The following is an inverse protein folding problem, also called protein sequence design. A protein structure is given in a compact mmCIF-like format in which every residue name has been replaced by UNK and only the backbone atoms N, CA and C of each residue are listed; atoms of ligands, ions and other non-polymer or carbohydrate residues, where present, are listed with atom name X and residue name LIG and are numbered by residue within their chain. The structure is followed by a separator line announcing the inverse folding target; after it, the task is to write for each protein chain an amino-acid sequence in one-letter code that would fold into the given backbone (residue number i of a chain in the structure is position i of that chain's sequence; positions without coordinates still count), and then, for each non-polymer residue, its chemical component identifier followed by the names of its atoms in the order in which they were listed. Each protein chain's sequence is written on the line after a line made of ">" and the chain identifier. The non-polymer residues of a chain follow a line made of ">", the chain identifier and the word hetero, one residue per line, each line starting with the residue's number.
data_IF_745259084955
#
_entry.id   IF_745259084955
#
_cell.length_a   1.000
_cell.length_b   1.000
_cell.length_c   1.000
_cell.angle_alpha   90.00
_cell.angle_beta   90.00
_cell.angle_gamma   90.00
#
_symmetry.space_group_name_H-M   'P 1'
#
loop_
_entity.id
_entity.type
_entity.pdbx_description
1 polymer ?
#
# COMPACT_ATOMS: atom_id res chain seq x y z
N UNK A 1 5.04 -12.90 -2.95
CA UNK A 1 6.29 -13.08 -2.27
C UNK A 1 6.89 -12.07 -1.58
N UNK A 2 7.90 -12.16 -1.29
CA UNK A 2 8.41 -10.64 0.01
C UNK A 2 9.43 -10.29 -0.94
N UNK A 3 9.89 -9.56 -1.22
CA UNK A 3 10.66 -8.68 -2.14
C UNK A 3 12.12 -7.74 -1.26
N UNK A 4 11.57 -7.78 0.39
CA UNK A 4 12.63 -6.94 0.61
C UNK A 4 11.72 -5.36 1.37
N UNK A 5 12.50 -4.46 2.09
CA UNK A 5 12.16 -3.27 2.60
C UNK A 5 11.82 -2.64 2.05
N UNK A 6 10.83 -1.39 1.65
CA UNK A 6 10.52 -0.08 1.00
C UNK A 6 10.00 0.83 1.87
N UNK A 7 10.28 2.49 1.32
CA UNK A 7 9.19 3.07 1.64
C UNK A 7 7.73 3.04 1.42
N UNK A 8 6.62 3.15 2.25
CA UNK A 8 5.48 3.15 1.69
C UNK A 8 5.14 5.16 2.69
N UNK A 9 4.41 6.19 1.99
CA UNK A 9 3.77 6.66 1.91
C UNK A 9 2.21 6.44 2.39
N UNK A 10 1.58 6.68 3.47
CA UNK A 10 -0.28 7.28 4.21
C UNK A 10 -0.53 8.21 3.11
N UNK A 11 -1.77 7.86 2.47
CA UNK A 11 -2.79 9.03 1.66
C UNK A 11 -3.35 9.84 2.89
N UNK A 12 -4.06 9.12 4.12
CA UNK A 12 -5.01 9.49 4.58
C UNK A 12 -4.35 10.73 5.84
N UNK A 13 -2.94 10.07 6.18
CA UNK A 13 -2.09 11.06 7.19
C UNK A 13 -0.45 11.71 6.74
N UNK A 14 -0.39 11.22 5.40
CA UNK A 14 0.80 11.43 4.84
C UNK A 14 2.42 10.89 5.25
N UNK A 15 2.34 10.36 6.22
CA UNK A 15 3.41 9.67 7.11
C UNK A 15 4.32 8.72 5.92
N UNK A 16 5.31 8.59 6.08
CA UNK A 16 6.28 8.00 5.46
C UNK A 16 7.19 7.01 6.35
N UNK A 17 6.90 5.67 5.77
CA UNK A 17 7.25 4.24 6.89
C UNK A 17 8.30 3.53 6.04
N UNK A 18 9.33 2.71 6.46
CA UNK A 18 9.65 1.46 5.94
C UNK A 18 8.86 0.36 6.72
N UNK A 19 8.50 -0.50 4.99
CA UNK A 19 7.79 -1.56 5.53
C UNK A 19 8.08 -2.67 4.65
N UNK A 20 7.80 -3.92 5.12
CA UNK A 20 8.22 -4.98 3.78
C UNK A 20 7.24 -5.07 2.78
N UNK A 21 7.99 -4.98 2.01
CA UNK A 21 7.39 -5.40 0.37
C UNK A 21 7.10 -6.59 -0.14
N UNK A 22 5.84 -6.94 0.30
CA UNK A 22 4.98 -7.97 -0.26
C UNK A 22 4.16 -7.86 -1.45
N UNK A 23 4.25 -8.80 -2.44
CA UNK A 23 3.70 -8.96 -3.96
C UNK A 23 2.07 -8.81 -3.30
N UNK A 24 1.31 -7.80 -4.22
CA UNK A 24 0.20 -8.03 -4.32
C UNK A 24 -0.68 -9.16 -5.55
N UNK A 25 -1.87 -10.33 -4.95
CA UNK A 25 -2.11 -10.83 -5.74
C UNK A 25 -1.09 -11.50 -6.95
N UNK A 26 0.22 -11.98 -7.32
CA UNK A 26 1.12 -12.40 -8.09
C UNK A 26 1.17 -11.05 -8.86
N UNK A 27 0.91 -9.75 -8.93
CA UNK A 27 1.44 -8.85 -9.51
C UNK A 27 2.89 -7.96 -9.61
N UNK A 28 3.27 -6.96 -9.92
CA UNK A 28 4.27 -6.17 -9.64
C UNK A 28 4.25 -4.64 -8.34
N UNK A 29 2.59 -4.96 -8.23
CA UNK A 29 2.40 -3.78 -6.79
C UNK A 29 2.79 -4.34 -5.39
N UNK A 30 2.91 -3.97 -4.90
CA UNK A 30 3.08 -3.88 -3.11
C UNK A 30 1.82 -3.98 -2.38
N UNK A 31 1.54 -5.37 -1.34
CA UNK A 31 0.37 -5.44 -1.15
C UNK A 31 0.67 -3.87 0.75
N UNK A 32 -0.60 -3.53 0.16
CA UNK A 32 -0.61 -2.03 1.61
C UNK A 32 -0.59 -2.68 2.69
N UNK A 33 0.44 -1.76 3.28
CA UNK A 33 0.62 -1.97 4.48
C UNK A 33 0.07 -1.36 5.65
N UNK A 34 -0.31 -1.45 6.92
CA UNK A 34 -0.72 -0.43 8.28
C UNK A 34 -0.03 0.71 8.15
N UNK A 35 -0.24 1.53 8.37
CA UNK A 35 0.32 2.69 8.41
C UNK A 35 0.53 3.00 9.90
N UNK A 36 2.04 3.08 10.25
CA UNK A 36 2.44 2.92 11.21
C UNK A 36 1.93 4.21 12.85
N UNK A 37 1.59 4.95 11.83
CA UNK A 37 1.16 6.75 12.65
C UNK A 37 -0.63 6.77 13.06
N UNK A 38 -1.38 6.28 11.75
CA UNK A 38 -2.72 5.87 12.07
C UNK A 38 -3.69 4.63 11.68
N UNK A 39 -2.62 3.76 11.82
CA UNK A 39 -3.37 2.44 11.23
C UNK A 39 -4.00 1.73 10.16
N UNK A 40 -4.58 3.50 9.36
CA UNK A 40 -4.98 2.86 7.83
C UNK A 40 -4.06 2.12 6.62
N UNK A 41 -4.89 1.29 6.00
CA UNK A 41 -3.92 0.63 4.81
C UNK A 41 -4.22 1.26 3.14
N UNK A 42 -4.74 2.70 3.39
CA UNK A 42 -4.47 3.39 2.23
C UNK A 42 -2.88 4.21 2.64
N UNK A 43 -2.50 3.10 1.75
CA UNK A 43 -0.87 3.31 2.13
C UNK A 43 -0.14 2.87 0.33
N UNK A 44 0.83 3.39 0.19
CA UNK A 44 1.23 2.75 -1.23
C UNK A 44 3.05 2.85 -1.34
N UNK A 45 3.86 2.40 -1.90
CA UNK A 45 5.08 2.76 -2.42
C UNK A 45 4.89 4.04 -2.28
N UNK A 46 6.30 4.49 -2.34
CA UNK A 46 6.92 6.35 -2.75
C UNK A 46 7.44 6.38 -3.95
N UNK A 47 7.32 5.26 -5.05
CA UNK A 47 7.98 5.37 -5.72
C UNK A 47 7.42 6.26 -6.53
N UNK A 48 8.56 6.72 -7.15
CA UNK A 48 8.67 8.46 -8.69
C UNK A 48 7.13 8.40 -9.73
N UNK A 49 6.10 7.25 -9.68
CA UNK A 49 5.24 7.33 -11.10
C UNK A 49 4.22 7.92 -10.48
N UNK A 50 3.65 8.44 -10.99
CA UNK A 50 1.85 9.40 -10.66
C UNK A 50 0.94 8.29 -10.73
N UNK A 51 1.01 7.50 -11.67
CA UNK A 51 0.34 6.62 -12.20
C UNK A 51 0.23 5.67 -10.74
N UNK A 52 0.61 5.56 -9.90
CA UNK A 52 0.61 4.84 -8.51
C UNK A 52 -0.73 4.98 -8.09
N UNK A 53 -1.01 6.44 -7.76
CA UNK A 53 -2.25 6.59 -6.78
C UNK A 53 -3.43 5.50 -7.73
N UNK A 54 -3.90 6.10 -8.76
CA UNK A 54 -4.92 5.11 -9.09
C UNK A 54 -5.08 3.72 -9.38
N UNK A 55 -4.21 3.22 -9.18
CA UNK A 55 -3.98 1.95 -8.97
C UNK A 55 -4.32 1.36 -7.79
N UNK A 56 -3.36 2.29 -6.66
CA UNK A 56 -3.38 1.83 -5.68
C UNK A 56 -4.92 1.93 -4.93
N UNK A 57 -5.55 3.34 -5.49
CA UNK A 57 -6.96 3.54 -5.05
C UNK A 57 -8.20 2.31 -5.22
N UNK A 58 -7.64 1.25 -6.28
CA UNK A 58 -8.59 0.53 -6.59
C UNK A 58 -8.21 -0.48 -5.61
N UNK A 59 -6.75 -0.96 -5.28
CA UNK A 59 -6.22 -2.11 -4.53
C UNK A 59 -6.63 -1.75 -3.12
N UNK A 60 -6.78 -0.85 -2.83
CA UNK A 60 -7.68 -0.45 -1.46
C UNK A 60 -8.95 -0.63 -1.30
N UNK A 61 -9.81 -0.10 -2.33
CA UNK A 61 -11.29 -0.79 -2.28
C UNK A 61 -11.29 -2.46 -1.99
N UNK A 62 -10.67 -2.93 -3.03
CA UNK A 62 -10.86 -4.43 -3.12
C UNK A 62 -10.39 -4.84 -1.74
N UNK A 63 -9.39 -4.34 -1.02
CA UNK A 63 -9.10 -5.03 0.41
C UNK A 63 -10.19 -4.72 1.13
N UNK A 64 -11.14 -3.40 0.81
CA UNK A 64 -11.91 -3.27 2.07
C UNK A 64 -13.05 -4.33 1.80
N UNK A 65 -13.19 -4.33 0.67
CA UNK A 65 -14.53 -4.86 0.05
C UNK A 65 -14.34 -6.73 0.91
N UNK A 66 -13.08 -7.29 0.61
CA UNK A 66 -12.55 -8.23 1.22
C UNK A 66 -12.60 -8.33 3.02
N UNK A 67 -12.33 -7.45 3.35
CA UNK A 67 -12.43 -7.17 4.41
C UNK A 67 -13.54 -7.08 5.46
N UNK A 68 -14.67 -6.90 4.53
CA UNK A 68 -16.22 -6.51 5.38
C UNK A 68 -17.18 -8.48 4.89
N UNK A 69 -16.67 -9.10 4.48
CA UNK A 69 -17.42 -10.26 4.20
C UNK A 69 -16.69 -11.32 5.15
#
# INVERSE_FOLDING_TARGET
>A
MERGIIKFICNDCGNKFKAQDIEWAATKYSYPQPCTRCGSQHTRPTSLFKMNYLMYSKIWKIMEQNNNE
#
